data_IF_092696729941
#
_entry.id   IF_092696729941
#
_cell.length_a   1.000
_cell.length_b   1.000
_cell.length_c   1.000
_cell.angle_alpha   90.00
_cell.angle_beta   90.00
_cell.angle_gamma   90.00
#
_symmetry.space_group_name_H-M   'P 1'
#
loop_
_entity.id
_entity.type
_entity.pdbx_description
1 polymer ?
#
# COMPACT_ATOMS: atom_id res chain seq x y z
N UNK A 1 -34.46 -12.75 0.83
CA UNK A 1 -33.60 -12.00 -0.62
C UNK A 1 -33.04 -10.96 0.79
N UNK A 2 -31.18 -11.90 0.54
CA UNK A 2 -30.61 -11.33 1.48
C UNK A 2 -29.21 -10.86 0.29
N UNK A 3 -29.46 -9.43 0.17
CA UNK A 3 -28.28 -9.18 -0.48
C UNK A 3 -27.01 -8.01 0.17
N UNK A 4 -26.78 -8.64 1.75
CA UNK A 4 -25.34 -7.46 1.63
C UNK A 4 -24.32 -7.67 1.12
N UNK A 5 -25.02 -5.81 0.88
CA UNK A 5 -23.91 -5.09 0.29
C UNK A 5 -22.76 -4.71 0.82
N UNK A 6 -21.52 -4.96 0.55
CA UNK A 6 -20.40 -4.96 0.79
C UNK A 6 -20.50 -3.68 1.92
N UNK A 7 -20.03 -3.10 3.07
CA UNK A 7 -19.89 -1.86 3.90
C UNK A 7 -19.00 -1.44 3.31
N UNK A 8 -17.69 -2.31 3.12
CA UNK A 8 -16.62 -1.96 3.33
C UNK A 8 -15.97 -1.30 1.83
N UNK A 9 -15.65 0.02 1.46
CA UNK A 9 -14.91 0.23 -0.13
C UNK A 9 -13.70 -0.48 -0.45
N UNK A 10 -12.78 -0.90 0.51
CA UNK A 10 -12.06 -2.08 0.16
C UNK A 10 -12.02 -3.41 0.16
N UNK A 11 -13.07 -4.04 0.41
CA UNK A 11 -13.20 -5.67 -0.22
C UNK A 11 -14.15 -5.57 -1.25
N UNK A 12 -14.65 -4.50 -1.67
CA UNK A 12 -15.30 -4.38 -3.17
C UNK A 12 -13.98 -3.91 -4.55
N UNK A 13 -12.92 -3.41 -3.52
CA UNK A 13 -12.23 -3.22 -4.37
C UNK A 13 -10.64 -4.21 -4.33
N UNK A 14 -10.74 -5.03 -3.58
CA UNK A 14 -9.94 -6.34 -3.90
C UNK A 14 -10.64 -8.09 -4.44
N UNK A 15 -12.03 -7.20 -4.68
CA UNK A 15 -12.93 -8.69 -5.35
C UNK A 15 -12.59 -7.80 -7.67
N UNK A 16 -12.21 -6.65 -7.31
CA UNK A 16 -12.35 -6.50 -9.09
C UNK A 16 -11.27 -6.42 -10.02
N UNK A 17 -9.91 -7.20 -9.47
CA UNK A 17 -8.81 -7.17 -10.50
C UNK A 17 -8.21 -8.08 -11.58
N UNK A 18 -8.28 -7.26 -12.74
CA UNK A 18 -8.81 -8.10 -14.07
C UNK A 18 -7.27 -8.17 -14.19
N UNK A 19 -6.93 -9.34 -14.71
CA UNK A 19 -5.63 -9.79 -14.76
C UNK A 19 -5.16 -11.20 -14.36
N UNK A 20 -5.04 -12.33 -14.20
CA UNK A 20 -4.82 -13.98 -13.74
C UNK A 20 -3.43 -13.59 -12.86
N UNK A 21 -3.53 -12.69 -11.79
CA UNK A 21 -2.52 -13.12 -10.72
C UNK A 21 -3.36 -14.46 -9.94
N UNK A 22 -2.07 -15.31 -9.93
CA UNK A 22 -2.37 -16.43 -9.15
C UNK A 22 -1.14 -16.68 -8.27
N UNK A 23 -1.99 -16.99 -6.81
CA UNK A 23 -1.04 -16.85 -5.83
C UNK A 23 -0.12 -15.83 -5.31
N UNK A 24 0.60 -15.80 -4.32
CA UNK A 24 1.67 -15.26 -3.99
C UNK A 24 2.99 -15.48 -3.65
N UNK A 25 3.97 -14.92 -3.14
CA UNK A 25 5.26 -15.44 -2.98
C UNK A 25 5.87 -15.02 -1.74
N UNK A 26 5.69 -14.28 -1.51
CA UNK A 26 5.79 -13.54 -0.10
C UNK A 26 4.17 -13.53 0.66
N UNK A 27 3.65 -13.86 1.85
CA UNK A 27 2.71 -13.47 2.68
C UNK A 27 2.89 -12.66 3.49
N UNK A 28 2.38 -12.24 4.48
CA UNK A 28 2.53 -10.36 5.61
C UNK A 28 3.60 -11.09 6.39
N UNK A 29 3.60 -12.04 6.75
CA UNK A 29 4.92 -12.29 7.67
C UNK A 29 5.93 -12.67 7.13
N UNK A 30 6.45 -12.81 5.69
CA UNK A 30 7.44 -12.81 5.02
C UNK A 30 7.59 -11.08 4.59
N UNK A 31 6.37 -10.31 4.12
CA UNK A 31 6.54 -9.13 4.14
C UNK A 31 7.18 -8.14 4.74
N UNK A 32 6.43 -8.36 6.24
CA UNK A 32 6.95 -7.90 7.48
C UNK A 32 8.02 -7.68 7.56
N UNK A 33 8.62 -9.32 7.85
CA UNK A 33 10.21 -9.26 8.32
C UNK A 33 11.17 -9.07 7.01
N UNK A 34 10.77 -8.75 5.78
CA UNK A 34 11.45 -7.88 4.52
C UNK A 34 11.59 -7.01 4.96
N UNK A 35 10.72 -6.16 5.24
CA UNK A 35 10.58 -4.42 5.48
C UNK A 35 11.23 -4.42 6.76
N UNK A 36 11.63 -5.06 7.61
CA UNK A 36 12.10 -4.91 8.88
C UNK A 36 13.40 -5.21 8.75
N UNK A 37 14.17 -5.83 7.75
CA UNK A 37 15.56 -6.04 7.76
C UNK A 37 16.01 -4.96 6.71
N UNK A 38 15.30 -4.87 5.58
CA UNK A 38 15.93 -3.72 4.53
C UNK A 38 15.80 -2.10 4.29
N UNK A 39 14.55 -1.81 5.31
CA UNK A 39 14.20 -0.83 5.51
C UNK A 39 13.84 -0.54 7.32
N UNK A 40 14.27 -0.74 7.93
CA UNK A 40 14.54 -0.77 9.37
C UNK A 40 14.71 0.92 9.94
N UNK A 41 14.84 1.62 8.67
CA UNK A 41 14.49 2.92 8.92
C UNK A 41 12.66 3.91 8.92
N UNK A 42 12.32 2.82 8.30
CA UNK A 42 10.57 3.30 8.32
C UNK A 42 10.06 2.85 9.46
N UNK A 43 10.53 1.97 10.25
CA UNK A 43 9.70 2.15 11.30
C UNK A 43 10.69 2.22 13.23
N UNK A 44 12.01 3.13 13.09
CA UNK A 44 13.30 3.23 13.12
C UNK A 44 12.57 3.95 14.96
N UNK A 45 11.38 4.93 14.95
CA UNK A 45 11.15 5.59 15.53
C UNK A 45 9.60 5.18 16.38
N UNK A 46 9.46 4.20 15.97
CA UNK A 46 8.09 3.39 16.43
C UNK A 46 7.61 2.75 15.41
N UNK A 47 7.06 1.56 15.62
CA UNK A 47 6.03 1.16 15.03
C UNK A 47 4.87 1.47 14.02
N UNK A 48 4.73 2.50 12.97
CA UNK A 48 4.29 2.70 12.29
C UNK A 48 3.07 2.50 11.25
N UNK A 49 4.12 1.79 9.88
CA UNK A 49 3.91 0.92 9.02
C UNK A 49 3.77 -0.27 8.74
N UNK A 50 2.36 -0.74 8.89
CA UNK A 50 2.39 -2.04 9.25
C UNK A 50 1.49 -3.15 7.87
N UNK A 51 2.03 -4.37 7.77
CA UNK A 51 1.40 -4.97 6.48
C UNK A 51 0.32 -5.88 7.12
N UNK A 52 -0.83 -5.72 6.66
CA UNK A 52 -2.16 -5.90 7.06
C UNK A 52 -2.39 -7.30 6.37
N UNK A 53 -2.74 -7.19 4.96
CA UNK A 53 -2.86 -8.18 4.23
C UNK A 53 -2.00 -8.37 2.72
N UNK A 54 -2.39 -9.72 2.12
CA UNK A 54 -1.62 -9.95 1.08
C UNK A 54 -1.94 -10.71 0.05
N UNK A 55 -2.34 -10.85 -1.29
CA UNK A 55 -3.17 -11.71 -1.68
C UNK A 55 -2.64 -11.41 -3.36
N UNK A 56 -3.01 -12.30 -4.35
CA UNK A 56 -2.78 -12.19 -5.53
C UNK A 56 -3.19 -11.03 -6.16
N UNK A 57 -2.51 -10.18 -6.54
CA UNK A 57 -2.47 -9.05 -7.27
C UNK A 57 -3.10 -7.73 -6.38
N UNK A 58 -2.83 -8.05 -5.33
CA UNK A 58 -2.80 -6.93 -4.15
C UNK A 58 -2.06 -6.76 -3.12
N UNK A 59 -1.83 -6.04 -2.07
CA UNK A 59 -1.58 -5.52 -0.77
C UNK A 59 -2.00 -4.52 0.19
N UNK A 60 -2.39 -4.49 1.31
CA UNK A 60 -2.56 -3.79 2.11
C UNK A 60 -1.72 -3.09 3.34
N UNK A 61 -1.54 -2.27 3.28
CA UNK A 61 -0.84 -1.76 4.48
C UNK A 61 -1.93 -0.85 5.83
N UNK A 62 -0.80 -0.19 7.11
CA UNK A 62 -1.71 0.42 7.82
C UNK A 62 -0.84 1.38 8.43
N UNK A 63 -0.96 2.61 8.28
CA UNK A 63 -0.86 3.51 9.01
C UNK A 63 -0.87 4.31 9.92
N UNK A 64 -0.46 4.19 11.40
CA UNK A 64 -0.68 4.44 12.76
C UNK A 64 0.37 5.91 13.09
N UNK A 65 -0.41 6.74 12.62
CA UNK A 65 0.48 8.11 12.77
C UNK A 65 0.19 8.39 14.52
N UNK A 66 2.05 9.16 14.16
CA UNK A 66 2.37 9.79 15.52
C UNK A 66 2.85 11.05 14.95
N UNK A 67 2.58 11.98 15.74
CA UNK A 67 3.48 13.27 16.06
C UNK A 67 4.22 13.36 14.81
N UNK A 68 4.94 13.18 14.57
CA UNK A 68 6.28 13.25 13.54
C UNK A 68 5.56 12.93 12.12
N UNK A 69 4.44 12.28 12.11
CA UNK A 69 3.69 12.39 11.04
C UNK A 69 2.31 12.93 10.72
N UNK A 70 2.51 14.20 11.35
CA UNK A 70 1.54 15.27 11.53
C UNK A 70 2.05 16.46 10.85
N UNK A 71 1.07 17.14 10.65
CA UNK A 71 1.16 18.28 9.87
C UNK A 71 0.58 19.84 11.31
N UNK A 72 1.25 20.61 11.21
CA UNK A 72 0.56 22.17 12.08
C UNK A 72 -0.82 21.56 12.05
N UNK A 73 -1.98 21.58 12.76
CA UNK A 73 -3.23 21.06 12.82
C UNK A 73 -4.12 19.85 12.58
N UNK A 74 -2.73 18.79 13.16
CA UNK A 74 -3.16 17.55 13.82
C UNK A 74 -3.64 16.78 12.45
N UNK A 75 -3.03 16.80 11.22
CA UNK A 75 -3.33 16.02 10.28
C UNK A 75 -2.22 14.91 9.56
N UNK A 76 -2.19 14.00 9.17
CA UNK A 76 -1.66 13.44 8.53
C UNK A 76 -1.00 14.07 7.52
N UNK A 77 0.56 14.38 7.23
CA UNK A 77 1.17 14.96 6.17
C UNK A 77 1.32 14.17 4.91
N UNK A 78 1.41 15.02 3.62
CA UNK A 78 1.23 14.75 2.56
C UNK A 78 2.77 13.28 2.57
N UNK A 79 3.97 13.93 2.77
CA UNK A 79 5.11 12.77 2.46
C UNK A 79 4.87 11.69 3.62
N UNK A 80 3.78 11.57 4.47
CA UNK A 80 3.78 10.55 5.04
C UNK A 80 2.94 10.05 4.19
N UNK A 81 1.82 10.39 3.54
CA UNK A 81 0.94 9.56 2.63
C UNK A 81 1.31 8.99 1.75
N UNK A 82 2.35 10.08 1.22
CA UNK A 82 3.31 9.16 -0.26
C UNK A 82 4.37 8.29 0.10
N UNK A 83 4.66 7.72 1.66
CA UNK A 83 5.15 7.04 2.49
C UNK A 83 4.46 5.71 2.27
N UNK A 84 3.56 6.17 2.60
CA UNK A 84 2.28 4.81 2.88
C UNK A 84 2.14 4.24 1.69
N UNK A 85 2.03 5.11 0.56
CA UNK A 85 1.41 4.88 -0.47
C UNK A 85 2.69 4.33 -1.53
N UNK A 86 3.94 4.49 -1.59
CA UNK A 86 4.91 3.92 -1.84
C UNK A 86 5.17 2.50 -1.61
N UNK A 87 5.43 2.58 -0.08
CA UNK A 87 5.34 1.30 0.92
C UNK A 87 4.81 0.56 0.29
N UNK A 88 2.97 0.47 0.69
CA UNK A 88 2.10 -0.06 0.14
C UNK A 88 1.95 -0.84 -1.44
N UNK A 89 2.45 -0.25 -2.42
CA UNK A 89 2.90 -0.43 -3.95
C UNK A 89 4.39 -1.42 -4.15
N UNK A 90 4.93 -1.09 -3.39
CA UNK A 90 6.31 -2.12 -3.13
C UNK A 90 6.30 -3.56 -2.69
N UNK A 91 5.06 -3.07 -1.37
CA UNK A 91 5.14 -4.61 -0.90
C UNK A 91 3.90 -5.33 -1.49
N UNK A 92 2.83 -5.06 -2.66
CA UNK A 92 2.15 -5.67 -3.26
C UNK A 92 2.81 -5.96 -4.53
N UNK A 93 3.86 -5.75 -5.05
CA UNK A 93 4.54 -6.25 -6.16
C UNK A 93 5.73 -7.12 -5.79
N UNK A 94 6.19 -7.23 -4.25
CA UNK A 94 7.17 -8.55 -3.97
C UNK A 94 6.13 -9.50 -3.51
N UNK A 95 4.85 -9.05 -3.17
CA UNK A 95 4.33 -10.19 -2.88
C UNK A 95 4.13 -11.04 -4.11
N UNK A 96 4.46 -10.79 -5.52
CA UNK A 96 4.07 -11.85 -6.24
C UNK A 96 5.56 -12.21 -6.61
N UNK A 97 6.71 -11.11 -7.02
CA UNK A 97 7.79 -11.59 -7.73
C UNK A 97 8.70 -12.17 -6.45
N UNK A 98 8.58 -12.04 -5.44
CA UNK A 98 9.69 -12.45 -4.09
C UNK A 98 10.21 -11.61 -3.76
N UNK A 99 10.81 -11.38 -2.78
CA UNK A 99 12.27 -10.54 -2.47
C UNK A 99 13.31 -9.74 -3.06
N UNK A 100 12.56 -9.15 -4.52
CA UNK A 100 13.63 -8.42 -5.39
C UNK A 100 13.88 -6.71 -4.71
N UNK A 101 14.54 -7.08 -3.81
CA UNK A 101 14.91 -5.53 -3.10
C UNK A 101 15.22 -4.97 -4.16
N UNK A 102 15.96 -4.60 -5.48
CA UNK A 102 16.10 -3.64 -6.09
C UNK A 102 14.61 -3.08 -7.26
N UNK A 103 13.58 -3.55 -7.10
CA UNK A 103 12.15 -2.57 -7.35
C UNK A 103 12.85 -1.54 -7.11
N UNK A 104 12.27 -0.58 -8.26
CA UNK A 104 12.36 1.09 -7.04
C UNK A 104 11.51 1.61 -8.18
N UNK A 105 11.02 2.72 -7.39
CA UNK A 105 9.85 3.82 -8.00
C UNK A 105 10.31 4.81 -8.99
N UNK A 106 9.73 4.59 -9.89
CA UNK A 106 10.14 5.49 -11.34
C UNK A 106 9.54 6.70 -11.45
N UNK A 107 7.93 6.40 -11.33
CA UNK A 107 6.77 7.49 -10.88
C UNK A 107 5.85 7.27 -9.68
N UNK A 108 5.22 8.28 -9.06
CA UNK A 108 4.02 8.35 -7.90
C UNK A 108 3.57 9.07 -8.15
N UNK A 109 1.99 9.25 -8.49
CA UNK A 109 1.40 10.68 -8.43
C UNK A 109 0.78 10.15 -7.45
N UNK A 110 0.07 11.23 -6.57
CA UNK A 110 -0.92 11.46 -5.26
C UNK A 110 -2.13 12.56 -5.41
N UNK A 111 -3.48 12.46 -5.48
CA UNK A 111 -4.33 13.16 -5.75
C UNK A 111 -4.81 13.08 -3.94
N UNK A 112 -4.76 14.15 -3.40
CA UNK A 112 -5.39 14.62 -1.89
C UNK A 112 -6.80 14.98 -2.02
N UNK A 113 -7.46 13.96 -1.77
CA UNK A 113 -9.30 14.44 -1.48
C UNK A 113 -9.77 14.53 -0.41
N UNK A 114 -9.17 14.20 0.48
CA UNK A 114 -10.06 14.67 1.99
C UNK A 114 -8.97 15.00 2.26
N UNK A 115 -9.51 15.74 3.75
CA UNK A 115 -8.60 15.80 4.92
C UNK A 115 -8.44 15.00 5.87
N UNK A 116 -7.51 13.96 6.26
CA UNK A 116 -7.42 13.03 7.43
C UNK A 116 -7.76 13.35 8.36
N UNK A 117 -8.63 12.94 9.30
CA UNK A 117 -8.38 13.41 10.38
C UNK A 117 -7.47 12.31 11.46
N UNK A 118 -7.46 13.19 12.72
CA UNK A 118 -6.16 12.51 13.38
C UNK A 118 -6.43 10.56 13.61
N UNK A 119 -5.85 9.58 13.35
CA UNK A 119 -6.23 8.66 13.50
C UNK A 119 -5.93 7.54 12.36
N UNK A 120 -5.95 6.07 11.71
CA UNK A 120 -5.13 5.21 11.55
C UNK A 120 -5.58 5.33 9.64
N UNK A 121 -4.26 5.11 9.03
CA UNK A 121 -4.99 5.38 7.75
C UNK A 121 -4.64 3.92 6.93
N UNK A 122 -5.70 3.33 6.66
CA UNK A 122 -5.25 1.90 5.63
C UNK A 122 -5.59 2.50 4.65
N UNK A 123 -4.42 1.66 3.37
CA UNK A 123 -3.68 1.89 2.25
C UNK A 123 -3.88 0.16 1.44
N UNK A 124 -4.67 0.08 0.45
CA UNK A 124 -4.50 -1.32 -0.65
C UNK A 124 -4.01 -0.63 -1.87
N UNK A 125 -3.10 -1.68 -2.23
CA UNK A 125 -2.72 -1.19 -3.23
C UNK A 125 -3.01 -2.21 -4.49
N UNK A 126 -3.33 -2.13 -5.60
CA UNK A 126 -3.52 -3.33 -6.46
C UNK A 126 -2.55 -2.73 -7.98
N UNK A 127 -2.18 -4.49 -8.32
CA UNK A 127 -1.34 -4.40 -9.72
C UNK A 127 -2.67 -4.24 -10.96
N UNK A 128 -2.08 -3.06 -11.31
CA UNK A 128 -2.29 -2.96 -12.83
C UNK A 128 -1.79 -3.64 -14.13
N UNK A 129 -0.78 -3.70 -14.05
CA UNK A 129 0.10 -5.01 -14.75
C UNK A 129 1.46 -4.95 -14.24
N UNK A 130 1.79 -6.10 -14.12
CA UNK A 130 2.99 -6.77 -13.46
C UNK A 130 3.69 -7.51 -14.70
N UNK A 131 4.69 -6.55 -15.56
CA UNK A 131 5.15 -6.93 -16.91
C UNK A 131 6.60 -7.51 -15.64
N UNK A 132 7.39 -8.03 -17.31
CA UNK A 132 9.30 -8.38 -16.74
C UNK A 132 10.12 -6.94 -16.35
N UNK A 133 9.81 -5.80 -16.35
CA UNK A 133 10.31 -4.85 -16.18
C UNK A 133 10.07 -3.73 -15.44
N UNK A 134 8.77 -3.43 -15.81
CA UNK A 134 7.93 -1.99 -15.23
C UNK A 134 6.77 -3.30 -14.93
N UNK A 135 6.07 -2.73 -13.32
CA UNK A 135 4.68 -2.33 -12.48
C UNK A 135 4.08 -1.23 -12.41
N UNK A 136 2.79 -1.63 -12.88
CA UNK A 136 1.82 -0.17 -12.71
C UNK A 136 0.83 -0.51 -11.53
N UNK A 137 0.76 0.50 -10.30
CA UNK A 137 0.09 -0.09 -9.28
C UNK A 137 -1.03 0.88 -9.47
N UNK A 138 -2.22 0.40 -8.44
CA UNK A 138 -3.44 1.74 -8.13
C UNK A 138 -3.25 1.64 -6.28
N UNK A 139 -3.09 2.62 -5.97
CA UNK A 139 -3.59 2.55 -4.63
C UNK A 139 -4.54 3.64 -3.84
N UNK A 140 -5.49 2.97 -2.98
CA UNK A 140 -6.45 3.79 -2.14
C UNK A 140 -5.80 3.71 -1.00
N UNK A 141 -6.01 5.04 -0.05
CA UNK A 141 -5.84 5.30 1.51
C UNK A 141 -6.83 5.59 2.21
N UNK A 142 -7.77 5.32 2.56
CA UNK A 142 -9.03 5.06 3.39
C UNK A 142 -8.38 5.58 4.75
N UNK A 143 -9.49 6.55 5.47
CA UNK A 143 -9.64 6.78 6.89
C UNK A 143 -9.88 5.69 7.41
N UNK A 144 -9.57 5.27 8.68
CA UNK A 144 -10.12 3.99 8.95
C UNK A 144 -11.03 3.93 10.00
N UNK A 145 -11.33 5.29 10.70
CA UNK A 145 -11.91 6.19 11.17
C UNK A 145 -13.62 6.00 10.58
N UNK A 146 -13.51 6.43 9.62
CA UNK A 146 -14.84 6.79 9.19
C UNK A 146 -15.17 6.38 7.48
N UNK A 147 -14.03 5.58 7.46
CA UNK A 147 -14.29 4.50 6.01
C UNK A 147 -13.79 5.53 4.65
N UNK A 148 -13.66 6.91 4.73
CA UNK A 148 -13.64 7.72 3.77
C UNK A 148 -12.37 8.04 3.13
N UNK A 149 -12.18 7.88 1.58
CA UNK A 149 -11.11 7.92 0.79
C UNK A 149 -10.59 9.23 0.99
N UNK A 150 -9.14 9.12 1.50
CA UNK A 150 -8.46 10.75 1.77
C UNK A 150 -7.36 11.02 0.78
N UNK A 151 -6.86 10.23 -0.40
CA UNK A 151 -6.15 10.03 -0.83
C UNK A 151 -5.92 8.87 -1.92
N UNK A 152 -5.60 9.12 -3.09
CA UNK A 152 -5.93 7.97 -4.76
C UNK A 152 -4.62 8.03 -4.61
N UNK A 153 -3.16 7.10 -5.38
CA UNK A 153 -1.87 7.13 -5.66
C UNK A 153 -2.46 6.61 -6.96
N UNK A 154 -1.06 6.31 -7.86
CA UNK A 154 -0.45 5.79 -9.06
C UNK A 154 0.90 5.71 -8.86
N UNK A 155 1.52 4.50 -9.09
CA UNK A 155 2.65 4.23 -8.94
C UNK A 155 3.57 3.21 -10.17
N UNK A 156 4.62 3.50 -10.89
CA UNK A 156 4.95 2.92 -11.43
C UNK A 156 6.44 2.49 -10.99
N UNK A 157 7.09 1.26 -11.39
CA UNK A 157 8.24 0.28 -10.56
C UNK A 157 9.09 0.70 -11.34
N UNK A 158 10.03 0.26 -11.26
CA UNK A 158 11.19 -0.19 -12.74
C UNK A 158 11.55 -1.93 -11.73
N UNK A 159 11.33 -2.85 -12.53
CA UNK A 159 11.74 -4.22 -11.70
C UNK A 159 12.78 -4.62 -12.68
N UNK A 160 14.36 -5.03 -11.81
CA UNK A 160 15.39 -5.49 -12.71
C UNK A 160 15.23 -6.21 -13.77
N UNK A 161 16.47 -6.86 -14.24
CA UNK A 161 16.40 -8.01 -14.78
C UNK A 161 16.69 -9.32 -14.25
N UNK A 162 16.33 -10.54 -14.09
CA UNK A 162 16.36 -11.70 -13.24
C UNK A 162 18.03 -12.26 -13.94
N UNK A 163 18.60 -12.00 -12.90
CA UNK A 163 19.95 -12.71 -13.26
C UNK A 163 20.17 -14.04 -14.34
#
# INVERSE_FOLDING_TARGET
MDKTCPTNSSEIFKKTGGGRFVGILMDVEALSSFLEREFPQVNAHGMAFTVTDAGAGFASMRLDPMDRHLRPGGTVSGPTLFALADLTAYVAILAQIGPVALAVTTNLNINFLRKPELGPIDATAKLLKLGKRLAVVDIFMTSAVNGELVAHATSTYSIPPQA
#
